data_IF_000828038955
#
_entry.id   IF_000828038955
#
_cell.length_a   1.000
_cell.length_b   1.000
_cell.length_c   1.000
_cell.angle_alpha   90.00
_cell.angle_beta   90.00
_cell.angle_gamma   90.00
#
_symmetry.space_group_name_H-M   'P 1'
#
loop_
_entity.id
_entity.type
_entity.pdbx_description
1 polymer ?
#
# COMPACT_ATOMS: atom_id res chain seq x y z
N UNK A 1 -26.67 10.97 -54.22
CA UNK A 1 -25.50 11.59 -53.05
C UNK A 1 -24.69 12.26 -53.67
N UNK A 2 -24.20 13.58 -54.08
CA UNK A 2 -23.74 14.47 -54.33
C UNK A 2 -22.18 14.78 -53.55
N UNK A 3 -21.19 15.29 -54.27
CA UNK A 3 -20.31 15.16 -53.64
C UNK A 3 -20.15 16.53 -52.11
N UNK A 4 -20.75 17.31 -52.25
CA UNK A 4 -21.09 18.27 -51.07
C UNK A 4 -21.61 17.27 -50.03
N UNK A 5 -22.18 16.61 -50.66
CA UNK A 5 -23.05 15.91 -48.86
C UNK A 5 -22.03 14.71 -48.31
N UNK A 6 -21.36 14.07 -49.50
CA UNK A 6 -20.83 12.97 -49.16
C UNK A 6 -19.51 13.70 -48.38
N UNK A 7 -18.79 14.68 -48.78
CA UNK A 7 -17.52 15.62 -47.41
C UNK A 7 -18.55 16.30 -46.63
N UNK A 8 -19.51 16.57 -46.56
CA UNK A 8 -20.31 16.67 -45.07
C UNK A 8 -20.54 15.64 -44.20
N UNK A 9 -20.55 14.58 -44.76
CA UNK A 9 -20.75 13.32 -43.68
C UNK A 9 -19.46 12.76 -43.19
N UNK A 10 -18.50 13.00 -44.11
CA UNK A 10 -16.75 13.10 -44.06
C UNK A 10 -16.71 13.79 -42.47
N UNK A 11 -16.97 14.99 -42.58
CA UNK A 11 -16.10 15.97 -41.60
C UNK A 11 -17.24 15.33 -40.43
N UNK A 12 -18.84 15.65 -40.33
CA UNK A 12 -19.38 14.59 -39.55
C UNK A 12 -18.85 13.57 -38.77
N UNK A 13 -18.00 12.77 -39.93
CA UNK A 13 -18.01 11.52 -38.83
C UNK A 13 -16.49 11.60 -37.99
N UNK A 14 -15.93 12.39 -38.96
CA UNK A 14 -14.47 12.91 -38.15
C UNK A 14 -14.49 13.22 -36.65
N UNK A 15 -15.46 14.37 -37.02
CA UNK A 15 -15.77 15.67 -35.83
C UNK A 15 -16.64 14.03 -34.50
N UNK A 16 -17.41 13.43 -34.93
CA UNK A 16 -18.09 12.39 -34.20
C UNK A 16 -17.33 11.34 -33.29
N UNK A 17 -16.42 11.01 -34.38
CA UNK A 17 -15.15 9.84 -33.89
C UNK A 17 -13.96 10.37 -33.30
N UNK A 18 -13.85 11.25 -33.38
CA UNK A 18 -12.58 12.27 -32.59
C UNK A 18 -13.55 12.95 -31.05
N UNK A 19 -14.32 12.85 -31.04
CA UNK A 19 -15.23 13.47 -29.67
C UNK A 19 -15.31 12.27 -28.85
N UNK A 20 -15.93 11.25 -29.32
CA UNK A 20 -16.02 9.88 -29.03
C UNK A 20 -14.72 9.27 -28.33
N UNK A 21 -13.52 9.74 -29.03
CA UNK A 21 -12.18 8.83 -28.54
C UNK A 21 -11.71 9.44 -27.96
N UNK A 22 -11.73 11.41 -27.57
CA UNK A 22 -11.53 12.20 -26.32
C UNK A 22 -12.26 11.19 -25.01
N UNK A 23 -13.56 11.07 -25.36
CA UNK A 23 -14.30 10.48 -24.23
C UNK A 23 -13.93 9.08 -23.88
N UNK A 24 -13.86 8.96 -24.47
CA UNK A 24 -13.09 7.17 -24.23
C UNK A 24 -12.00 7.10 -23.93
N UNK A 25 -11.43 7.86 -23.70
CA UNK A 25 -9.86 8.18 -23.17
C UNK A 25 -10.15 8.78 -21.70
N UNK A 26 -10.76 9.62 -21.93
CA UNK A 26 -11.09 10.52 -20.32
C UNK A 26 -11.95 9.39 -19.51
N UNK A 27 -12.54 8.04 -19.48
CA UNK A 27 -13.37 7.28 -19.09
C UNK A 27 -12.15 6.61 -18.61
N UNK A 28 -11.21 5.72 -19.55
CA UNK A 28 -10.18 4.81 -18.91
C UNK A 28 -9.24 5.49 -18.42
N UNK A 29 -8.86 6.89 -18.21
CA UNK A 29 -8.52 7.40 -17.39
C UNK A 29 -8.71 7.52 -16.04
N UNK A 30 -9.95 7.88 -16.01
CA UNK A 30 -10.74 7.99 -14.82
C UNK A 30 -10.89 6.16 -13.40
N UNK A 31 -11.03 5.50 -15.14
CA UNK A 31 -11.13 3.90 -14.19
C UNK A 31 -9.79 3.42 -13.86
N UNK A 32 -8.67 3.92 -14.63
CA UNK A 32 -7.44 3.80 -13.92
C UNK A 32 -6.94 4.59 -12.44
N UNK A 33 -7.55 5.62 -12.27
CA UNK A 33 -7.16 6.35 -10.90
C UNK A 33 -7.90 5.87 -10.18
N UNK A 34 -9.66 5.42 -10.32
CA UNK A 34 -10.10 4.32 -8.87
C UNK A 34 -9.57 3.40 -9.31
N UNK A 35 -9.09 2.25 -9.78
CA UNK A 35 -8.57 1.00 -9.70
C UNK A 35 -7.11 1.52 -8.66
N UNK A 36 -6.56 2.78 -9.13
CA UNK A 36 -5.02 3.05 -8.00
C UNK A 36 -5.52 3.59 -6.37
N UNK A 37 -6.78 4.54 -6.66
CA UNK A 37 -6.71 4.50 -5.32
C UNK A 37 -7.49 3.58 -4.85
N UNK A 38 -8.12 2.74 -4.95
CA UNK A 38 -8.53 1.77 -4.15
C UNK A 38 -7.74 0.45 -3.95
N UNK A 39 -6.82 0.26 -4.87
CA UNK A 39 -5.71 -0.59 -4.23
C UNK A 39 -4.60 -0.39 -2.96
N UNK A 40 -4.70 1.68 -3.38
CA UNK A 40 -3.94 2.10 -2.34
C UNK A 40 -4.46 1.82 -0.97
N UNK A 41 -5.63 2.54 -0.55
CA UNK A 41 -6.84 1.78 0.56
C UNK A 41 -6.46 0.90 0.61
N UNK A 42 -6.01 -0.63 0.45
CA UNK A 42 -6.05 -1.62 0.16
C UNK A 42 -4.82 -2.10 1.13
N UNK A 43 -3.67 -1.70 0.32
CA UNK A 43 -2.28 -1.72 0.78
C UNK A 43 -2.29 -1.07 2.41
N UNK A 44 -2.83 -0.21 2.13
CA UNK A 44 -3.18 0.73 3.66
C UNK A 44 -3.51 -0.32 4.46
N UNK A 45 -4.60 -0.76 4.41
CA UNK A 45 -5.18 -1.86 5.38
C UNK A 45 -4.70 -2.67 5.79
N UNK A 46 -3.95 -3.28 5.06
CA UNK A 46 -3.23 -4.64 4.87
C UNK A 46 -2.09 -4.35 5.58
N UNK A 47 -0.78 -2.98 5.75
CA UNK A 47 -0.43 -2.72 6.16
C UNK A 47 -0.13 -2.27 7.62
N UNK A 48 -1.40 -1.58 7.86
CA UNK A 48 -2.23 -1.26 9.29
C UNK A 48 -2.42 -2.94 9.85
N UNK A 49 -2.86 -4.23 9.16
CA UNK A 49 -3.29 -4.78 10.05
C UNK A 49 -2.24 -5.37 10.69
N UNK A 50 -1.19 -5.66 9.99
CA UNK A 50 0.19 -6.05 10.54
C UNK A 50 0.84 -4.98 11.55
N UNK A 51 0.44 -4.25 11.79
CA UNK A 51 1.23 -3.08 12.63
C UNK A 51 0.24 -3.33 13.83
N UNK A 52 -1.30 -3.48 13.79
CA UNK A 52 -2.18 -4.08 15.03
C UNK A 52 -2.31 -5.57 15.52
N UNK A 53 -1.73 -6.03 14.45
CA UNK A 53 -1.65 -7.49 14.89
C UNK A 53 -0.41 -7.51 16.33
N UNK A 54 0.86 -6.94 15.72
CA UNK A 54 1.92 -6.71 16.14
C UNK A 54 1.20 -6.34 18.26
N UNK A 55 0.63 -5.07 17.94
CA UNK A 55 0.05 -4.35 19.34
C UNK A 55 -0.77 -5.23 19.84
N UNK A 56 -1.68 -5.88 19.18
CA UNK A 56 -2.73 -6.69 19.94
C UNK A 56 -1.33 -8.16 20.53
N UNK A 57 -0.73 -8.65 19.81
CA UNK A 57 0.17 -9.98 20.85
C UNK A 57 1.08 -9.02 21.46
N UNK A 58 1.61 -7.79 21.60
CA UNK A 58 2.27 -7.01 23.00
C UNK A 58 1.14 -6.86 24.05
N UNK A 59 0.03 -6.67 23.53
CA UNK A 59 -1.11 -6.42 24.96
C UNK A 59 -1.47 -8.20 25.29
N UNK A 60 -1.48 -9.01 24.38
CA UNK A 60 -1.81 -10.45 24.54
C UNK A 60 -0.94 -11.18 25.67
N UNK A 61 0.67 -10.58 25.38
CA UNK A 61 1.48 -11.23 26.18
C UNK A 61 2.39 -12.48 25.29
N UNK A 62 1.25 -12.71 24.27
CA UNK A 62 2.01 -13.78 23.33
C UNK A 62 3.43 -13.75 22.79
N UNK A 63 3.55 -12.45 22.67
CA UNK A 63 5.02 -11.61 21.83
C UNK A 63 5.66 -10.66 23.29
N UNK A 64 7.05 -11.33 23.49
CA UNK A 64 7.85 -10.21 24.36
C UNK A 64 7.91 -9.08 23.46
N UNK A 65 8.69 -7.90 23.89
CA UNK A 65 9.25 -6.76 23.48
C UNK A 65 10.29 -6.88 22.81
N UNK A 66 11.34 -7.66 23.59
CA UNK A 66 12.69 -8.43 22.32
C UNK A 66 12.52 -9.10 21.32
N UNK A 67 10.98 -9.59 21.33
CA UNK A 67 11.27 -10.54 20.12
C UNK A 67 10.78 -9.88 18.95
N UNK A 68 10.36 -8.95 18.81
CA UNK A 68 9.28 -8.31 17.84
C UNK A 68 10.11 -8.30 16.33
N UNK A 69 11.71 -8.06 16.87
CA UNK A 69 12.92 -8.42 15.80
C UNK A 69 12.70 -9.38 15.51
N UNK A 70 13.10 -10.49 15.91
CA UNK A 70 13.27 -11.46 15.58
C UNK A 70 11.81 -12.15 14.49
N UNK A 71 11.11 -11.86 15.01
CA UNK A 71 9.65 -12.20 14.16
C UNK A 71 9.12 -11.56 13.49
N UNK A 72 9.27 -10.08 13.32
CA UNK A 72 8.87 -9.37 12.46
C UNK A 72 9.54 -8.57 11.40
N UNK A 73 10.95 -9.08 11.04
CA UNK A 73 12.06 -9.47 10.16
C UNK A 73 11.76 -9.88 9.44
N UNK A 74 10.23 -10.39 8.17
CA UNK A 74 10.02 -11.07 7.46
C UNK A 74 8.95 -10.74 5.98
N UNK A 75 8.80 -11.31 5.22
CA UNK A 75 8.18 -11.16 4.33
C UNK A 75 6.97 -11.93 3.84
N UNK A 76 5.44 -11.51 3.93
CA UNK A 76 4.45 -12.39 4.01
C UNK A 76 3.84 -12.14 2.53
N UNK A 77 3.03 -12.65 2.22
CA UNK A 77 2.16 -12.63 0.59
C UNK A 77 0.90 -12.58 1.22
N UNK A 78 -0.12 -11.71 1.23
CA UNK A 78 -1.30 -12.01 1.49
C UNK A 78 -2.52 -11.90 0.03
N UNK A 79 -2.94 -13.20 -0.07
CA UNK A 79 -3.64 -12.82 -1.02
C UNK A 79 -5.36 -12.44 -0.62
N UNK A 80 -5.98 -11.60 -1.54
CA UNK A 80 -7.19 -11.33 -1.32
C UNK A 80 -8.38 -11.20 -2.06
N UNK A 81 -9.26 -13.02 -1.55
CA UNK A 81 -9.67 -13.73 -2.22
C UNK A 81 -10.90 -12.48 -3.40
N UNK A 82 -11.26 -11.23 -2.91
CA UNK A 82 -12.34 -10.87 -3.81
C UNK A 82 -11.22 -10.17 -4.77
N UNK A 83 -10.03 -10.15 -4.53
CA UNK A 83 -9.64 -8.71 -5.80
C UNK A 83 -9.18 -9.70 -6.64
N UNK A 84 -8.67 -10.99 -6.17
CA UNK A 84 -7.31 -11.97 -6.90
C UNK A 84 -5.82 -11.17 -7.13
N UNK A 85 -5.52 -10.27 -6.29
CA UNK A 85 -4.38 -9.91 -6.51
C UNK A 85 -3.36 -10.41 -5.54
N UNK A 86 -2.39 -10.71 -5.15
CA UNK A 86 -1.47 -10.93 -4.18
C UNK A 86 -0.70 -10.37 -3.63
N UNK A 87 -1.41 -9.30 -2.66
CA UNK A 87 -0.04 -8.54 -1.92
C UNK A 87 1.36 -9.06 -1.46
N UNK A 88 2.50 -8.67 -1.47
CA UNK A 88 3.67 -8.48 -0.80
C UNK A 88 3.89 -7.59 -0.04
N UNK A 89 4.12 -7.99 1.35
CA UNK A 89 4.64 -7.05 2.29
C UNK A 89 5.98 -7.61 2.77
N UNK A 90 6.49 -6.25 2.92
CA UNK A 90 7.86 -6.79 3.92
C UNK A 90 7.83 -6.29 4.86
N UNK A 91 7.75 -6.65 5.90
CA UNK A 91 7.78 -5.75 7.75
C UNK A 91 9.63 -5.82 7.73
N UNK A 92 9.94 -4.91 8.34
CA UNK A 92 11.09 -4.80 8.89
C UNK A 92 11.18 -3.87 10.38
N UNK A 93 11.72 -4.73 11.25
CA UNK A 93 11.70 -4.22 12.56
C UNK A 93 13.11 -4.15 13.21
N UNK A 94 13.35 -2.83 12.92
CA UNK A 94 14.79 -2.66 13.64
C UNK A 94 14.75 -1.39 14.73
N UNK A 95 15.67 -1.68 15.76
CA UNK A 95 15.70 -0.76 16.83
C UNK A 95 15.52 0.55 16.86
N UNK A 96 15.38 1.58 17.05
CA UNK A 96 14.98 2.92 16.67
C UNK A 96 15.42 4.06 18.11
N UNK A 97 15.72 5.25 18.43
CA UNK A 97 15.78 6.13 18.93
C UNK A 97 14.64 6.62 19.36
N UNK A 98 13.85 7.58 20.36
CA UNK A 98 12.44 8.07 20.49
C UNK A 98 11.92 8.98 19.42
N UNK A 99 12.52 9.06 18.24
CA UNK A 99 12.30 9.91 17.01
C UNK A 99 11.65 9.12 15.88
N UNK A 100 12.11 7.68 16.48
CA UNK A 100 11.85 6.78 15.23
C UNK A 100 13.00 6.51 14.12
N UNK A 101 14.08 7.28 14.93
CA UNK A 101 15.54 7.17 13.95
C UNK A 101 16.02 5.79 13.83
N UNK A 102 16.39 4.77 12.50
CA UNK A 102 16.91 3.64 12.98
C UNK A 102 18.64 3.78 13.78
N UNK A 103 18.90 3.13 14.73
CA UNK A 103 20.11 3.32 15.34
C UNK A 103 21.08 2.26 14.38
N UNK A 104 22.17 2.77 14.08
CA UNK A 104 23.42 2.36 13.23
C UNK A 104 23.73 1.07 14.17
N UNK A 105 23.79 1.25 15.81
CA UNK A 105 24.50 -0.19 16.48
C UNK A 105 23.20 -0.74 17.49
N UNK A 106 23.39 -1.52 17.26
CA UNK A 106 21.98 -2.46 18.49
C UNK A 106 22.41 -2.29 19.32
N UNK A 107 21.80 -1.42 20.59
CA UNK A 107 21.64 -1.62 21.76
C UNK A 107 20.89 -2.78 22.73
N UNK A 108 21.68 -3.28 23.71
CA UNK A 108 21.32 -4.48 24.52
C UNK A 108 20.09 -3.74 25.37
N UNK A 109 18.88 -3.86 25.91
CA UNK A 109 17.84 -3.27 26.52
C UNK A 109 17.54 -1.67 25.74
N UNK A 110 17.37 -1.82 24.27
CA UNK A 110 16.68 -0.85 23.55
C UNK A 110 14.88 -1.23 24.03
N UNK A 111 14.49 0.25 24.18
CA UNK A 111 12.87 0.39 24.54
C UNK A 111 12.29 0.80 23.77
N UNK A 112 12.99 0.99 22.58
CA UNK A 112 12.57 1.50 21.42
C UNK A 112 12.82 0.59 20.08
N UNK A 113 11.62 0.50 19.64
CA UNK A 113 11.34 -0.32 18.32
C UNK A 113 10.73 0.01 17.13
N UNK A 114 11.22 0.38 16.20
CA UNK A 114 10.19 1.00 15.12
C UNK A 114 10.05 -0.42 13.69
N UNK A 115 9.22 -0.73 13.39
CA UNK A 115 7.95 -1.64 12.57
C UNK A 115 7.92 -0.96 11.52
N UNK A 116 8.13 -1.05 10.37
CA UNK A 116 7.88 -0.75 9.14
C UNK A 116 7.71 -1.56 8.04
N UNK A 117 6.44 -1.52 7.69
CA UNK A 117 5.55 -2.17 6.76
C UNK A 117 5.44 -1.48 5.44
N UNK A 118 6.29 -2.50 4.21
CA UNK A 118 6.32 -2.08 3.24
C UNK A 118 5.46 -3.08 2.22
N UNK A 119 4.23 -2.28 1.08
CA UNK A 119 3.76 -3.25 0.55
C UNK A 119 3.89 -2.93 -1.57
N UNK A 120 4.51 -4.00 -1.49
CA UNK A 120 5.51 -4.07 -2.76
C UNK A 120 4.38 -3.21 -4.00
N UNK A 121 4.77 -2.40 -5.10
CA UNK A 121 3.78 -2.04 -5.99
C UNK A 121 3.29 -3.19 -6.89
N UNK A 122 2.42 -3.59 -7.74
CA UNK A 122 1.49 -4.47 -8.06
C UNK A 122 0.57 -3.72 -9.45
N UNK A 123 0.06 -4.43 -9.87
CA UNK A 123 -0.62 -3.78 -11.19
C UNK A 123 -1.49 -2.53 -10.61
N UNK A 124 -2.51 -2.95 -9.44
CA UNK A 124 -3.07 -1.59 -9.02
C UNK A 124 -2.58 -0.54 -8.79
N UNK A 125 -1.12 -1.21 -7.68
CA UNK A 125 -0.75 0.15 -6.79
C UNK A 125 0.44 0.71 -7.54
N UNK A 126 0.29 1.84 -8.31
CA UNK A 126 1.48 2.86 -8.75
C UNK A 126 2.46 3.23 -8.36
N UNK A 127 2.41 3.20 -6.94
CA UNK A 127 3.37 3.38 -6.00
C UNK A 127 2.88 2.77 -5.03
N UNK A 128 4.96 1.57 -4.34
CA UNK A 128 4.78 1.41 -3.10
C UNK A 128 4.27 2.30 -1.86
N UNK A 129 3.46 1.80 -0.74
CA UNK A 129 2.92 2.45 0.16
C UNK A 129 4.36 1.37 1.35
N UNK A 130 4.78 2.42 2.46
CA UNK A 130 5.06 2.53 3.70
C UNK A 130 4.74 3.20 4.36
N UNK A 131 4.00 2.23 5.79
CA UNK A 131 4.13 2.76 7.11
C UNK A 131 4.68 2.01 7.88
N UNK A 132 4.82 3.47 8.81
CA UNK A 132 5.86 2.60 10.12
C UNK A 132 5.07 3.00 11.37
N UNK A 133 5.44 2.39 12.56
CA UNK A 133 4.86 2.70 13.70
C UNK A 133 6.13 2.31 15.04
N UNK A 134 6.49 3.24 15.64
CA UNK A 134 7.35 3.10 16.56
C UNK A 134 6.38 2.42 18.03
N UNK A 135 6.96 0.85 18.79
CA UNK A 135 6.90 0.34 19.69
C UNK A 135 7.59 1.03 20.97
N UNK A 136 7.05 1.21 22.13
CA UNK A 136 8.20 1.85 23.02
C UNK A 136 7.18 0.83 24.43
N UNK A 137 8.69 0.05 24.95
CA UNK A 137 8.62 -0.24 26.26
C UNK A 137 8.24 0.27 27.45
N UNK A 138 7.26 -0.26 27.65
CA UNK A 138 6.66 0.71 29.31
C UNK A 138 6.89 -0.14 30.37
N UNK A 139 7.41 0.53 32.07
CA UNK A 139 7.31 -0.26 32.79
C UNK A 139 6.40 -1.22 33.22
N UNK A 140 5.13 -0.74 32.38
CA UNK A 140 3.60 -1.59 33.06
C UNK A 140 3.61 -2.90 31.91
N UNK A 141 4.79 -3.94 31.94
CA UNK A 141 4.37 -4.89 31.86
C UNK A 141 3.49 -6.22 32.96
N UNK A 142 1.75 -5.32 32.73
CA UNK A 142 0.98 -5.89 33.52
C UNK A 142 0.59 -7.15 33.08
#
# INVERSE_FOLDING_TARGET
>A
MNLMEMVCVMFAMVFFTSVALIYNRGAWSQKERLYDANSFVQATVLAHSVLDEIDAKLLSKDLAFDQIITNYNVNRNVNLDYVGEAYTLAITAVQADSTGQALATPITGSIFTRVSVRVSALSGLREPLQISRLFTKTHLNL
#
